data_IF_891712708454
#
_entry.id   IF_891712708454
#
_cell.length_a   1.000
_cell.length_b   1.000
_cell.length_c   1.000
_cell.angle_alpha   90.00
_cell.angle_beta   90.00
_cell.angle_gamma   90.00
#
_symmetry.space_group_name_H-M   'P 1'
#
loop_
_entity.id
_entity.type
_entity.pdbx_description
1 polymer ?
#
# COMPACT_ATOMS: atom_id res chain seq x y z
N UNK A 1 -16.08 -19.28 -13.69
CA UNK A 1 -15.10 -19.73 -13.39
C UNK A 1 -15.39 -21.21 -12.71
N UNK A 2 -14.53 -22.16 -12.48
CA UNK A 2 -15.25 -23.59 -11.99
C UNK A 2 -15.41 -23.02 -10.51
N UNK A 3 -16.28 -24.11 -10.25
CA UNK A 3 -16.72 -24.38 -8.51
C UNK A 3 -14.79 -24.22 -7.99
N UNK A 4 -14.25 -24.99 -8.05
CA UNK A 4 -12.77 -25.42 -7.70
C UNK A 4 -11.86 -24.27 -7.40
N UNK A 5 -12.10 -23.33 -8.14
CA UNK A 5 -11.47 -21.75 -8.56
C UNK A 5 -11.56 -20.92 -7.42
N UNK A 6 -13.06 -20.95 -7.01
CA UNK A 6 -13.62 -20.24 -6.28
C UNK A 6 -13.37 -20.69 -4.63
N UNK A 7 -13.53 -22.27 -4.44
CA UNK A 7 -13.17 -22.77 -3.28
C UNK A 7 -11.89 -22.29 -3.37
N UNK A 8 -10.84 -22.76 -3.55
CA UNK A 8 -9.84 -22.59 -3.67
C UNK A 8 -9.14 -20.79 -3.20
N UNK A 9 -9.68 -19.71 -3.64
CA UNK A 9 -9.45 -18.71 -4.02
C UNK A 9 -9.73 -18.27 -2.17
N UNK A 10 -10.71 -19.03 -1.12
CA UNK A 10 -11.22 -18.80 -0.17
C UNK A 10 -10.23 -19.86 1.12
N UNK A 11 -10.05 -21.05 0.67
CA UNK A 11 -9.27 -21.63 1.78
C UNK A 11 -7.67 -20.71 1.62
N UNK A 12 -7.41 -20.57 0.59
CA UNK A 12 -5.60 -20.57 0.65
C UNK A 12 -5.25 -19.08 1.81
N UNK A 13 -6.07 -18.41 1.87
CA UNK A 13 -6.64 -17.05 2.55
C UNK A 13 -6.12 -17.54 3.85
N UNK A 14 -7.54 -18.45 4.40
CA UNK A 14 -7.77 -18.65 5.48
C UNK A 14 -7.19 -19.57 6.10
N UNK A 15 -6.37 -20.72 5.01
CA UNK A 15 -5.47 -21.42 5.59
C UNK A 15 -4.12 -21.23 6.35
N UNK A 16 -3.36 -20.35 5.46
CA UNK A 16 -2.29 -19.07 5.97
C UNK A 16 -2.97 -18.18 7.04
N UNK A 17 -3.32 -17.32 7.46
CA UNK A 17 -3.99 -17.04 8.70
C UNK A 17 -4.21 -18.16 9.72
N UNK A 18 -4.79 -19.36 9.66
CA UNK A 18 -4.86 -20.12 10.80
C UNK A 18 -3.55 -20.65 10.92
N UNK A 19 -2.85 -20.73 9.90
CA UNK A 19 -1.08 -21.30 10.02
C UNK A 19 -0.49 -20.54 11.09
N UNK A 20 -0.45 -18.92 10.62
CA UNK A 20 -0.18 -17.87 11.40
C UNK A 20 -0.28 -17.81 12.72
N UNK A 21 -1.62 -17.91 12.67
CA UNK A 21 -2.35 -18.35 14.41
C UNK A 21 -1.78 -19.28 15.20
N UNK A 22 -1.59 -20.50 14.77
CA UNK A 22 -0.94 -21.36 15.03
C UNK A 22 0.90 -21.41 15.60
N UNK A 23 1.41 -20.27 14.19
CA UNK A 23 3.03 -20.42 14.61
C UNK A 23 2.82 -19.41 15.89
N UNK A 24 2.25 -18.66 15.72
CA UNK A 24 2.26 -17.40 17.26
C UNK A 24 1.57 -18.07 18.58
N UNK A 25 0.51 -19.14 18.27
CA UNK A 25 0.26 -20.07 19.54
C UNK A 25 1.23 -20.99 20.04
N UNK A 26 2.19 -21.28 19.06
CA UNK A 26 3.24 -21.87 19.97
C UNK A 26 4.36 -21.64 20.67
N UNK A 27 4.55 -19.97 19.44
CA UNK A 27 5.69 -18.91 20.69
C UNK A 27 5.51 -18.61 21.82
N UNK A 28 3.86 -18.21 21.93
CA UNK A 28 3.15 -17.66 23.06
C UNK A 28 3.23 -18.27 24.00
N UNK A 29 3.12 -20.03 23.65
CA UNK A 29 3.04 -21.18 24.88
C UNK A 29 4.81 -21.57 25.29
N UNK A 30 5.47 -21.41 24.22
CA UNK A 30 6.76 -21.67 24.57
C UNK A 30 7.52 -20.05 25.59
N UNK A 31 7.04 -19.82 25.49
CA UNK A 31 7.23 -18.26 26.71
C UNK A 31 6.85 -17.92 28.09
N UNK A 32 5.77 -19.02 28.09
CA UNK A 32 4.90 -19.41 29.15
C UNK A 32 3.49 -18.15 29.48
N UNK A 33 3.14 -17.49 28.04
CA UNK A 33 1.97 -16.93 27.99
C UNK A 33 1.23 -17.58 27.62
N UNK A 34 -0.57 -17.40 27.97
CA UNK A 34 -1.85 -17.99 27.37
C UNK A 34 -1.96 -17.17 26.29
N UNK A 35 -2.08 -18.07 25.13
CA UNK A 35 -1.78 -17.54 23.45
C UNK A 35 -3.50 -17.02 23.57
N UNK A 36 -4.53 -18.27 24.32
CA UNK A 36 -6.20 -17.35 23.75
C UNK A 36 -6.35 -15.83 24.69
N UNK A 37 -5.91 -15.70 26.25
CA UNK A 37 -6.08 -14.54 26.49
C UNK A 37 -5.05 -13.51 25.63
N UNK A 38 -4.39 -13.61 25.11
CA UNK A 38 -3.35 -12.76 23.97
C UNK A 38 -4.17 -12.47 22.93
N UNK A 39 -4.79 -13.57 22.29
CA UNK A 39 -6.03 -13.12 21.35
C UNK A 39 -6.97 -12.54 21.18
N UNK A 40 -7.56 -13.03 22.46
CA UNK A 40 -8.89 -12.32 22.91
C UNK A 40 -8.20 -11.10 23.14
N UNK A 41 -7.80 -10.16 23.88
CA UNK A 41 -7.13 -9.14 24.02
C UNK A 41 -6.65 -8.69 22.87
N UNK A 42 -5.94 -8.59 22.27
CA UNK A 42 -6.02 -8.29 20.49
C UNK A 42 -7.21 -8.09 19.88
N UNK A 43 -8.72 -8.64 19.89
CA UNK A 43 -9.19 -8.51 19.69
C UNK A 43 -10.26 -7.39 20.07
N UNK A 44 -10.40 -7.50 21.68
CA UNK A 44 -10.91 -6.97 22.03
C UNK A 44 -10.67 -5.42 21.85
N UNK A 45 -9.36 -5.36 22.38
CA UNK A 45 -8.70 -3.88 21.66
C UNK A 45 -8.98 -3.61 20.34
N UNK A 46 -8.68 -4.31 19.45
CA UNK A 46 -8.87 -3.62 17.40
C UNK A 46 -10.72 -3.78 17.23
N UNK A 47 -11.46 -4.36 18.53
CA UNK A 47 -13.19 -4.03 17.65
C UNK A 47 -13.69 -3.00 18.80
N UNK A 48 -12.19 -2.22 19.62
CA UNK A 48 -13.22 -0.86 20.05
C UNK A 48 -13.63 -0.13 19.42
N UNK A 49 -14.67 0.55 19.58
CA UNK A 49 -14.58 1.47 18.76
C UNK A 49 -13.74 2.46 18.07
N UNK A 50 -13.25 3.18 19.05
CA UNK A 50 -12.15 3.92 19.07
C UNK A 50 -10.94 3.47 18.10
N UNK A 51 -10.56 2.22 18.56
CA UNK A 51 -9.46 1.83 17.97
C UNK A 51 -9.26 1.67 16.23
N UNK A 52 -10.89 1.23 16.01
CA UNK A 52 -11.69 0.83 14.91
C UNK A 52 -11.80 1.83 13.85
N UNK A 53 -12.02 3.15 13.98
CA UNK A 53 -11.75 4.68 13.52
C UNK A 53 -10.49 4.74 13.17
N UNK A 54 -9.06 4.41 13.89
CA UNK A 54 -8.01 4.63 13.50
C UNK A 54 -7.44 3.37 13.01
N UNK A 55 -7.98 2.47 12.66
CA UNK A 55 -7.56 1.30 12.14
C UNK A 55 -8.26 1.30 10.53
N UNK A 56 -9.26 2.14 10.32
CA UNK A 56 -10.06 2.27 9.01
C UNK A 56 -8.99 3.14 8.48
N UNK A 57 -8.57 4.32 9.13
CA UNK A 57 -7.66 5.27 8.10
C UNK A 57 -6.34 4.85 8.25
N UNK A 58 -5.86 4.04 9.07
CA UNK A 58 -4.99 3.25 8.37
C UNK A 58 -5.02 2.32 7.34
N UNK A 59 -6.16 1.89 6.84
CA UNK A 59 -6.43 1.03 6.21
C UNK A 59 -6.72 1.52 4.93
N UNK A 60 -6.86 2.67 4.68
CA UNK A 60 -6.70 3.65 3.59
C UNK A 60 -5.27 4.02 3.35
N UNK A 61 -4.48 4.00 3.94
CA UNK A 61 -2.58 4.31 3.10
C UNK A 61 -2.53 2.91 2.76
N UNK A 62 -3.01 1.91 3.35
CA UNK A 62 -2.19 0.32 3.53
C UNK A 62 -3.26 -0.11 1.96
N UNK A 63 -4.63 -0.19 1.53
CA UNK A 63 -5.16 -0.48 0.55
C UNK A 63 -5.18 0.34 -0.83
N UNK A 64 -4.24 1.71 -0.17
CA UNK A 64 -3.76 2.56 -1.55
C UNK A 64 -2.57 1.67 -1.88
N UNK A 65 -1.73 1.49 -0.99
CA UNK A 65 -0.17 0.71 -1.37
C UNK A 65 -0.34 -0.51 -2.01
N UNK A 66 -1.21 -0.92 -1.01
CA UNK A 66 -1.73 -2.39 -2.30
C UNK A 66 -1.91 -2.38 -3.39
N UNK A 67 -2.91 -1.49 -4.14
CA UNK A 67 -3.57 -0.98 -5.06
C UNK A 67 -2.39 -0.71 -6.29
N UNK A 68 -1.36 0.24 -5.80
CA UNK A 68 -0.46 0.56 -6.03
C UNK A 68 0.59 -0.57 -6.47
N UNK A 69 1.10 -1.41 -5.87
CA UNK A 69 1.74 -2.36 -6.05
C UNK A 69 1.37 -3.36 -6.80
N UNK A 70 -0.46 -3.99 -7.02
CA UNK A 70 -1.20 -4.60 -7.35
C UNK A 70 -1.18 -3.89 -9.28
N UNK A 71 -1.33 -3.07 -9.64
CA UNK A 71 -0.40 -2.66 -10.77
C UNK A 71 0.07 -3.11 -11.53
N UNK A 72 1.48 -3.53 -10.70
CA UNK A 72 2.75 -3.62 -10.98
C UNK A 72 2.57 -5.02 -11.28
N UNK A 73 2.14 -6.02 -10.51
CA UNK A 73 2.21 -7.80 -10.18
C UNK A 73 1.18 -7.99 -11.68
N UNK A 74 0.64 -7.44 -12.35
CA UNK A 74 0.04 -8.01 -13.33
C UNK A 74 1.07 -8.45 -14.50
N UNK A 75 1.99 -7.13 -14.64
CA UNK A 75 3.08 -7.51 -15.50
C UNK A 75 4.41 -8.01 -14.56
N UNK A 76 4.25 -9.01 -13.96
CA UNK A 76 5.24 -9.41 -13.06
C UNK A 76 6.56 -8.25 -12.39
N UNK A 77 5.95 -7.06 -12.43
CA UNK A 77 6.89 -5.82 -12.24
C UNK A 77 6.87 -5.85 -10.61
N UNK A 78 7.70 -5.50 -9.61
CA UNK A 78 7.75 -5.21 -8.14
C UNK A 78 8.08 -4.35 -7.84
N UNK A 79 7.09 -3.07 -7.91
CA UNK A 79 7.08 -1.48 -7.19
C UNK A 79 7.44 -1.80 -5.47
N UNK A 80 8.85 -1.96 -5.50
CA UNK A 80 9.41 -1.67 -4.23
C UNK A 80 10.17 -0.23 -4.34
N UNK A 81 9.68 0.69 -4.60
CA UNK A 81 9.64 2.28 -4.69
C UNK A 81 8.54 2.79 -4.01
N UNK A 82 7.53 2.05 -3.77
CA UNK A 82 6.26 2.46 -3.10
C UNK A 82 6.85 3.82 -2.01
N UNK A 83 7.66 3.84 -0.98
CA UNK A 83 8.03 4.32 -0.05
C UNK A 83 8.67 5.85 -0.70
N UNK A 84 9.39 5.46 -1.48
CA UNK A 84 10.13 6.69 -2.41
C UNK A 84 8.87 7.78 -2.57
N UNK A 85 7.77 6.91 -3.54
CA UNK A 85 6.68 7.75 -4.33
C UNK A 85 6.03 8.23 -3.89
N UNK A 86 5.48 7.71 -2.21
CA UNK A 86 4.58 8.52 -2.06
C UNK A 86 5.22 9.62 -0.62
N UNK A 87 6.35 9.36 -0.40
CA UNK A 87 7.23 10.40 0.57
C UNK A 87 6.98 11.85 -0.55
N UNK A 88 7.51 11.45 -1.41
CA UNK A 88 7.63 12.46 -3.14
C UNK A 88 6.38 12.90 -3.01
N UNK A 89 5.25 12.46 -2.99
CA UNK A 89 4.01 12.75 -3.28
C UNK A 89 3.05 13.46 -2.32
N UNK A 90 3.70 12.95 -1.14
CA UNK A 90 3.25 13.65 0.53
C UNK A 90 4.05 15.03 0.46
N UNK A 91 5.01 15.27 -0.51
CA UNK A 91 6.13 16.52 0.39
C UNK A 91 5.66 17.65 -0.59
N UNK A 92 5.78 17.15 -1.55
CA UNK A 92 5.09 18.17 -2.91
C UNK A 92 3.24 18.24 -2.45
N UNK A 93 2.91 17.79 -2.28
CA UNK A 93 1.51 17.62 -2.17
C UNK A 93 1.19 18.78 -0.91
N UNK A 94 2.17 18.92 0.06
CA UNK A 94 2.19 19.49 1.06
C UNK A 94 2.60 20.82 0.58
N UNK A 95 3.81 20.99 0.37
CA UNK A 95 4.76 22.52 -0.17
C UNK A 95 3.68 23.10 -1.33
N UNK A 96 3.10 22.57 -2.17
CA UNK A 96 2.30 23.11 -3.51
C UNK A 96 0.80 23.54 -2.55
N UNK A 97 0.13 22.48 -1.95
CA UNK A 97 -0.99 22.94 -0.77
C UNK A 97 -0.67 24.32 -0.01
N UNK A 98 0.44 24.35 0.51
CA UNK A 98 0.95 25.67 1.11
C UNK A 98 1.30 26.81 0.99
N UNK A 99 1.36 26.89 -0.24
CA UNK A 99 1.67 27.96 -1.62
C UNK A 99 0.57 28.70 -2.10
N UNK A 100 -0.82 27.58 -2.29
CA UNK A 100 -1.71 28.28 -3.40
C UNK A 100 -2.97 28.64 -1.89
N UNK A 101 -3.95 29.06 -2.78
CA UNK A 101 -4.91 29.94 -1.82
C UNK A 101 -6.15 29.43 -3.01
N UNK A 102 -7.00 28.50 -3.01
CA UNK A 102 -7.96 28.30 -3.91
C UNK A 102 -9.33 27.68 -3.50
N UNK A 103 -10.26 27.96 -4.09
CA UNK A 103 -11.79 27.33 -3.95
C UNK A 103 -11.32 25.74 -2.85
N UNK A 104 -12.18 25.07 -1.88
CA UNK A 104 -11.74 24.22 -0.96
C UNK A 104 -11.95 22.69 -1.91
N UNK A 105 -12.53 22.24 -3.07
CA UNK A 105 -12.70 21.23 -3.56
C UNK A 105 -11.77 21.18 -4.66
N UNK A 106 -11.26 22.45 -5.56
CA UNK A 106 -10.27 23.06 -6.09
C UNK A 106 -8.73 22.58 -6.01
N UNK A 107 -8.64 23.30 -4.72
CA UNK A 107 -7.43 23.25 -3.54
C UNK A 107 -7.15 22.07 -3.56
N UNK A 108 -7.80 20.89 -3.00
CA UNK A 108 -7.47 19.23 -2.65
C UNK A 108 -7.34 18.84 -4.13
N UNK A 109 -7.73 19.21 -5.17
CA UNK A 109 -7.57 18.24 -6.03
C UNK A 109 -6.34 18.40 -6.71
N UNK A 110 -5.60 20.17 -6.52
CA UNK A 110 -4.41 20.44 -6.92
C UNK A 110 -3.43 19.23 -5.92
N UNK A 111 -3.52 19.70 -4.84
CA UNK A 111 -2.69 18.83 -3.82
C UNK A 111 -3.03 17.51 -4.07
N UNK A 112 -3.97 16.75 -4.93
CA UNK A 112 -4.23 15.17 -5.11
C UNK A 112 -3.39 14.97 -6.29
N UNK A 113 -3.40 16.54 -7.10
CA UNK A 113 -2.81 15.82 -8.61
C UNK A 113 -1.56 15.88 -8.46
N UNK A 114 -0.84 16.79 -7.92
CA UNK A 114 0.39 17.22 -7.43
C UNK A 114 1.03 16.06 -6.65
N UNK A 115 0.49 15.45 -5.89
CA UNK A 115 0.92 14.06 -5.33
C UNK A 115 1.09 13.15 -6.67
N UNK A 116 -0.11 12.65 -7.03
CA UNK A 116 -0.21 11.36 -8.24
C UNK A 116 1.11 12.05 -9.43
N UNK A 117 1.32 13.20 -9.66
CA UNK A 117 2.91 13.76 -10.49
C UNK A 117 3.87 13.64 -9.66
N UNK A 118 3.79 13.82 -8.87
CA UNK A 118 5.16 13.51 -8.37
C UNK A 118 5.52 12.38 -8.13
N UNK A 119 4.96 11.59 -7.40
CA UNK A 119 5.00 9.97 -7.14
C UNK A 119 5.23 9.03 -8.63
N UNK A 120 4.43 9.35 -9.79
CA UNK A 120 4.50 9.02 -11.02
C UNK A 120 5.97 9.23 -11.49
N UNK A 121 6.12 10.74 -11.18
CA UNK A 121 7.73 10.81 -11.82
C UNK A 121 9.16 10.59 -11.06
N UNK A 122 8.62 10.33 -10.11
CA UNK A 122 9.37 9.21 -9.51
C UNK A 122 9.98 8.23 -9.75
N UNK A 123 8.95 7.65 -9.36
CA UNK A 123 8.30 6.04 -10.07
C UNK A 123 9.29 5.77 -12.06
N UNK A 124 8.88 7.25 -12.71
CA UNK A 124 9.22 6.88 -14.12
C UNK A 124 10.98 6.70 -14.15
N UNK A 125 11.60 7.25 -13.08
CA UNK A 125 13.14 7.20 -13.39
C UNK A 125 13.29 5.64 -13.28
N UNK A 126 12.95 4.95 -12.29
CA UNK A 126 12.93 3.08 -12.54
C UNK A 126 12.35 2.50 -13.53
N UNK A 127 11.72 3.26 -14.28
CA UNK A 127 10.78 2.61 -15.75
C UNK A 127 11.51 2.91 -16.58
N UNK A 128 12.34 3.92 -16.62
CA UNK A 128 13.26 4.26 -17.75
C UNK A 128 14.22 3.86 -17.68
N UNK A 129 14.58 3.99 -16.48
CA UNK A 129 16.16 2.16 -16.41
C UNK A 129 15.89 0.87 -16.65
N UNK A 130 14.77 0.45 -16.20
CA UNK A 130 14.05 -0.94 -16.72
C UNK A 130 14.31 -0.93 -18.41
N UNK A 131 13.30 0.04 -18.93
CA UNK A 131 13.08 0.07 -20.34
C UNK A 131 13.87 0.52 -21.33
N UNK A 132 15.18 1.03 -21.12
CA UNK A 132 16.41 1.70 -21.71
C UNK A 132 17.83 1.34 -21.43
N UNK A 133 17.59 0.54 -20.42
CA UNK A 133 18.94 -0.01 -19.81
C UNK A 133 19.09 -0.85 -19.42
N UNK A 134 18.23 -2.07 -19.16
CA UNK A 134 17.68 -3.15 -18.40
C UNK A 134 18.27 -3.09 -17.52
N UNK A 135 18.27 -2.66 -16.11
CA UNK A 135 18.30 -1.92 -15.01
C UNK A 135 17.25 -3.21 -14.29
N UNK A 136 17.52 -3.70 -13.49
CA UNK A 136 16.47 -4.32 -12.17
C UNK A 136 15.58 -3.28 -11.57
N UNK A 137 14.28 -3.03 -11.90
CA UNK A 137 13.27 -2.23 -11.35
C UNK A 137 13.79 -2.67 -9.82
N UNK A 138 13.73 -3.66 -8.99
CA UNK A 138 13.87 -3.76 -7.72
C UNK A 138 14.79 -3.24 -7.11
N UNK A 139 15.98 -3.08 -7.91
CA UNK A 139 17.35 -2.48 -7.14
C UNK A 139 17.21 -1.00 -7.43
N UNK A 140 16.79 -0.24 -8.75
CA UNK A 140 16.88 0.74 -8.93
C UNK A 140 15.49 1.65 -7.85
N UNK A 141 14.44 0.85 -7.53
CA UNK A 141 13.27 1.37 -6.56
C UNK A 141 13.78 1.52 -5.58
N UNK A 142 14.92 0.46 -4.89
CA UNK A 142 15.12 0.53 -3.45
C UNK A 142 16.07 1.67 -3.24
N UNK A 143 17.14 1.74 -4.66
CA UNK A 143 17.75 3.36 -4.24
C UNK A 143 17.26 4.43 -4.11
N UNK A 144 15.99 4.50 -4.73
CA UNK A 144 15.18 5.90 -5.14
C UNK A 144 14.87 5.84 -3.84
N UNK A 145 14.46 5.22 -2.85
CA UNK A 145 13.76 5.19 -1.94
C UNK A 145 14.46 5.65 -0.84
N UNK A 146 16.14 5.30 -1.04
CA UNK A 146 17.24 6.33 0.14
C UNK A 146 17.58 7.60 -0.63
N UNK A 147 17.37 7.57 -1.76
CA UNK A 147 18.02 9.17 -2.47
C UNK A 147 16.28 9.65 -2.43
N UNK A 148 14.94 9.70 -2.45
CA UNK A 148 14.44 10.35 -2.04
C UNK A 148 14.25 11.11 -0.83
N UNK A 149 14.28 9.98 0.19
CA UNK A 149 14.66 10.28 1.82
C UNK A 149 15.59 11.45 2.18
N UNK A 150 16.58 11.47 1.12
CA UNK A 150 17.85 12.19 1.58
C UNK A 150 17.93 13.34 0.65
N UNK A 151 17.39 13.31 -0.31
CA UNK A 151 16.62 14.50 -0.83
C UNK A 151 15.60 15.24 -0.12
N UNK A 152 14.60 14.57 0.46
CA UNK A 152 13.84 15.19 0.79
C UNK A 152 13.78 15.86 2.47
N UNK A 153 14.61 15.71 2.71
CA UNK A 153 15.92 15.90 3.98
C UNK A 153 16.22 17.13 3.96
N UNK A 154 16.55 17.20 3.12
CA UNK A 154 17.26 18.62 2.32
C UNK A 154 16.34 19.82 2.27
N UNK A 155 15.30 19.14 1.39
CA UNK A 155 14.18 20.33 0.91
C UNK A 155 13.50 20.66 2.12
N UNK A 156 13.44 19.70 3.39
CA UNK A 156 12.08 20.06 4.54
C UNK A 156 13.04 21.01 5.53
N UNK A 157 14.47 21.54 5.05
CA UNK A 157 15.12 22.40 6.12
C UNK A 157 14.46 23.92 5.76
N UNK A 158 14.40 24.37 6.95
CA UNK A 158 13.67 26.16 6.63
C UNK A 158 14.82 27.24 5.89
N UNK A 159 15.67 26.30 5.28
CA UNK A 159 16.43 27.54 4.18
C UNK A 159 16.26 27.66 2.78
N UNK A 160 14.80 26.32 3.11
CA UNK A 160 14.39 25.80 1.52
C UNK A 160 13.15 26.02 1.73
N UNK A 161 12.15 24.72 2.00
CA UNK A 161 10.72 24.32 1.62
C UNK A 161 10.12 24.13 2.94
N UNK A 162 11.14 24.27 4.12
CA UNK A 162 10.58 23.62 5.37
C UNK A 162 10.33 24.64 6.39
N UNK A 163 9.81 24.42 7.17
CA UNK A 163 10.02 25.35 8.15
C UNK A 163 10.11 24.58 9.68
N UNK A 164 10.73 25.19 10.59
CA UNK A 164 10.78 24.70 12.03
C UNK A 164 9.98 25.39 13.12
N UNK A 165 8.97 25.24 13.63
CA UNK A 165 7.50 25.34 14.43
C UNK A 165 8.52 25.67 16.07
N UNK A 166 7.96 26.53 16.55
CA UNK A 166 8.62 27.15 17.81
C UNK A 166 8.51 25.80 18.74
N UNK A 167 9.33 25.69 19.57
CA UNK A 167 9.39 24.39 20.42
C UNK A 167 9.72 22.99 19.93
N UNK A 168 9.43 22.77 18.66
CA UNK A 168 10.01 21.95 17.75
C UNK A 168 11.35 21.55 17.17
N UNK A 169 11.64 20.39 17.51
CA UNK A 169 13.13 19.95 16.70
C UNK A 169 12.50 19.05 15.57
N UNK A 170 11.73 19.12 14.98
CA UNK A 170 11.13 18.60 13.72
C UNK A 170 11.12 19.30 12.99
N UNK A 171 11.48 19.56 11.46
CA UNK A 171 11.43 20.42 10.79
C UNK A 171 9.85 19.75 9.63
N UNK A 172 9.20 20.43 9.11
CA UNK A 172 7.82 20.61 8.68
C UNK A 172 7.63 21.13 7.51
N UNK A 173 7.08 20.81 6.98
CA UNK A 173 6.20 21.56 5.44
C UNK A 173 5.34 22.84 6.00
N UNK A 174 5.48 24.19 5.62
CA UNK A 174 4.21 25.11 5.70
C UNK A 174 2.74 24.33 6.08
N UNK A 175 2.27 24.79 7.20
CA UNK A 175 0.63 23.90 7.02
C UNK A 175 -0.49 24.54 5.81
N UNK A 176 -0.61 23.46 5.38
CA UNK A 176 -1.95 23.30 4.34
C UNK A 176 -3.23 24.09 4.95
N UNK A 177 -3.79 25.58 4.34
CA UNK A 177 -4.82 25.80 4.66
C UNK A 177 -5.85 25.48 4.82
N UNK A 178 -7.22 25.62 5.39
CA UNK A 178 -8.34 25.19 6.23
C UNK A 178 -8.97 24.96 4.03
N UNK A 179 -8.69 25.73 3.29
CA UNK A 179 -9.47 25.27 2.03
C UNK A 179 -8.61 24.14 1.39
N UNK A 180 -7.74 23.46 1.91
CA UNK A 180 -6.75 22.49 1.51
C UNK A 180 -6.99 21.37 2.62
N UNK A 181 -7.88 21.31 3.32
CA UNK A 181 -7.71 20.25 4.26
C UNK A 181 -9.65 19.64 3.81
N UNK A 182 -9.26 18.22 3.99
CA UNK A 182 -10.09 17.25 3.74
C UNK A 182 -11.33 17.31 5.40
N UNK A 183 -12.44 17.71 4.82
CA UNK A 183 -13.23 17.25 6.11
C UNK A 183 -12.91 15.76 6.62
N UNK A 184 -13.35 15.39 8.08
CA UNK A 184 -13.43 14.23 8.69
C UNK A 184 -15.13 14.27 9.14
N UNK A 185 -14.90 12.99 9.17
CA UNK A 185 -16.73 12.62 9.66
C UNK A 185 -16.30 12.01 11.01
N UNK A 186 -17.26 11.99 12.05
CA UNK A 186 -17.03 12.06 13.48
C UNK A 186 -17.95 10.85 13.64
N UNK A 187 -17.46 9.48 14.20
CA UNK A 187 -17.53 8.19 14.41
C UNK A 187 -16.94 7.63 15.85
N UNK A 188 -17.75 6.88 16.83
CA UNK A 188 -17.11 6.27 17.52
C UNK A 188 -15.96 7.21 18.45
N UNK A 189 -16.10 7.61 18.65
CA UNK A 189 -15.26 9.08 19.59
C UNK A 189 -14.15 9.07 18.92
N UNK A 190 -14.38 9.09 17.20
CA UNK A 190 -12.93 9.20 16.46
C UNK A 190 -13.33 9.84 15.71
N UNK A 191 -12.47 10.71 14.51
CA UNK A 191 -12.27 11.05 13.13
C UNK A 191 -12.12 10.19 11.82
N UNK A 192 -13.23 9.79 11.00
CA UNK A 192 -12.92 8.77 9.99
C UNK A 192 -12.27 9.98 8.77
N UNK A 193 -11.71 9.86 7.92
CA UNK A 193 -10.78 10.30 7.09
C UNK A 193 -11.58 10.40 5.69
N UNK A 194 -12.42 11.32 5.63
CA UNK A 194 -13.14 11.41 4.30
C UNK A 194 -12.25 11.20 2.69
N UNK A 195 -10.74 10.95 2.99
CA UNK A 195 -9.77 10.28 2.02
C UNK A 195 -9.86 8.61 1.70
N UNK A 196 -10.85 8.34 2.42
CA UNK A 196 -11.49 6.92 2.32
C UNK A 196 -12.16 6.68 1.02
N UNK A 197 -12.86 7.80 0.32
CA UNK A 197 -13.56 7.30 -0.57
C UNK A 197 -12.86 7.59 -1.78
N UNK A 198 -12.00 8.63 -1.81
CA UNK A 198 -10.72 8.35 -3.20
C UNK A 198 -10.35 6.97 -3.25
N UNK A 199 -10.09 6.57 -1.85
CA UNK A 199 -9.59 5.37 -1.83
C UNK A 199 -10.19 4.16 -2.98
N UNK A 200 -11.34 4.46 -2.27
CA UNK A 200 -12.44 3.39 -2.97
C UNK A 200 -12.41 3.75 -4.75
N UNK A 201 -12.67 5.03 -5.09
CA UNK A 201 -12.63 5.37 -6.04
C UNK A 201 -11.45 4.84 -7.01
N UNK A 202 -10.35 5.11 -6.33
CA UNK A 202 -9.00 4.35 -7.07
C UNK A 202 -8.89 2.75 -7.07
N UNK A 203 -9.59 1.97 -6.21
CA UNK A 203 -9.59 0.96 -6.36
C UNK A 203 -11.04 0.38 -7.90
N UNK A 204 -12.23 1.26 -7.52
CA UNK A 204 -13.16 1.04 -8.48
C UNK A 204 -12.44 1.48 -10.10
N UNK A 205 -11.46 2.37 -10.14
CA UNK A 205 -10.78 2.71 -11.36
C UNK A 205 -9.74 1.88 -12.05
N UNK A 206 -9.21 1.45 -10.84
CA UNK A 206 -7.88 0.30 -10.92
C UNK A 206 -8.65 -1.18 -11.61
N UNK A 207 -10.29 -1.77 -10.98
CA UNK A 207 -11.14 -2.38 -11.23
C UNK A 207 -11.63 -2.44 -12.98
N UNK A 208 -11.59 -1.34 -13.05
CA UNK A 208 -12.27 -0.83 -14.54
C UNK A 208 -11.09 -0.39 -15.65
N UNK A 209 -10.17 -0.04 -14.97
CA UNK A 209 -8.61 0.10 -16.20
C UNK A 209 -8.55 -1.25 -16.34
N UNK A 210 -8.16 -2.07 -15.72
CA UNK A 210 -7.97 -3.62 -15.72
C UNK A 210 -9.15 -4.62 -16.43
N UNK A 211 -10.23 -4.59 -16.50
CA UNK A 211 -11.09 -5.41 -16.63
C UNK A 211 -12.31 -4.69 -18.24
N UNK A 212 -11.90 -3.54 -18.29
CA UNK A 212 -12.82 -2.85 -18.91
C UNK A 212 -12.15 -2.00 -20.26
N UNK A 213 -10.77 -1.70 -20.09
CA UNK A 213 -10.16 -0.93 -21.34
C UNK A 213 -8.59 -1.72 -21.75
N UNK A 214 -8.66 -0.84 -23.22
CA UNK A 214 -7.34 -2.13 -24.24
C UNK A 214 -6.31 -1.92 -23.41
N UNK A 215 -6.17 -1.03 -22.80
CA UNK A 215 -4.58 -0.78 -21.51
C UNK A 215 -4.77 -1.81 -20.81
N UNK A 216 -5.82 -2.08 -20.06
CA UNK A 216 -5.89 -3.31 -19.13
C UNK A 216 -5.66 -4.81 -19.75
N UNK A 217 -6.08 -4.81 -20.71
CA UNK A 217 -6.11 -6.12 -21.91
C UNK A 217 -4.18 -6.05 -22.47
N UNK A 218 -4.00 -5.03 -22.97
CA UNK A 218 -2.65 -5.00 -23.37
C UNK A 218 -1.26 -5.56 -22.04
N UNK A 219 -2.12 -5.24 -20.92
CA UNK A 219 -1.31 -4.57 -19.82
C UNK A 219 -1.07 -6.25 -19.03
N UNK A 220 -2.61 -7.27 -19.25
CA UNK A 220 -2.50 -8.81 -19.02
C UNK A 220 -1.80 -9.29 -20.00
N UNK A 221 -1.12 -9.59 -21.31
CA UNK A 221 -1.43 -9.51 -22.33
C UNK A 221 0.10 -9.67 -22.22
N UNK A 222 0.74 -8.61 -21.82
CA UNK A 222 2.38 -8.53 -21.75
C UNK A 222 2.70 -9.27 -20.88
N UNK A 223 2.26 -9.03 -19.48
CA UNK A 223 2.33 -9.76 -18.31
C UNK A 223 2.45 -11.50 -18.30
N UNK A 224 1.71 -12.10 -19.29
CA UNK A 224 1.60 -13.42 -19.82
C UNK A 224 2.46 -14.00 -20.59
N UNK A 225 3.12 -13.36 -21.23
CA UNK A 225 3.98 -13.25 -22.71
C UNK A 225 4.56 -12.22 -22.97
N UNK A 226 5.37 -11.58 -22.87
CA UNK A 226 5.93 -10.34 -23.70
C UNK A 226 6.39 -10.61 -25.15
N UNK A 227 6.90 -11.74 -25.56
CA UNK A 227 7.21 -12.43 -26.61
C UNK A 227 5.80 -11.88 -27.51
N UNK A 228 4.90 -12.72 -27.29
CA UNK A 228 3.39 -13.00 -27.84
C UNK A 228 2.80 -11.76 -28.28
N UNK A 229 2.94 -10.65 -26.96
CA UNK A 229 2.06 -9.58 -26.94
C UNK A 229 2.97 -8.67 -27.99
N UNK A 230 4.28 -8.95 -28.22
CA UNK A 230 4.94 -8.13 -28.54
C UNK A 230 4.53 -8.39 -30.67
N UNK A 231 4.55 -9.73 -30.86
CA UNK A 231 4.20 -10.31 -31.84
C UNK A 231 2.51 -9.80 -32.50
N UNK A 232 1.70 -9.56 -31.14
CA UNK A 232 0.65 -8.98 -31.47
C UNK A 232 0.24 -7.59 -31.41
N UNK A 233 1.67 -7.11 -31.88
CA UNK A 233 1.66 -5.48 -32.15
C UNK A 233 1.32 -4.58 -30.53
N UNK A 234 1.59 -5.43 -29.27
CA UNK A 234 1.41 -4.48 -28.46
C UNK A 234 3.21 -4.02 -27.91
N UNK A 235 3.32 -2.68 -27.78
CA UNK A 235 4.30 -1.90 -27.27
C UNK A 235 4.85 -2.64 -26.02
N UNK A 236 5.15 -3.43 -25.91
CA UNK A 236 5.81 -4.19 -24.37
C UNK A 236 6.78 -2.93 -23.98
N UNK A 237 7.49 -2.27 -24.37
CA UNK A 237 8.64 -1.47 -23.33
C UNK A 237 8.05 -0.36 -22.86
N UNK A 238 6.74 0.38 -23.59
CA UNK A 238 5.63 1.55 -23.39
C UNK A 238 5.11 0.75 -22.38
N UNK A 239 4.38 -0.08 -22.24
CA UNK A 239 3.59 -0.70 -21.25
C UNK A 239 4.33 -0.78 -19.85
N UNK A 240 5.72 -1.60 -19.88
CA UNK A 240 6.16 -1.42 -18.99
C UNK A 240 6.52 0.13 -18.30
N UNK A 241 6.61 1.12 -19.47
CA UNK A 241 7.13 2.45 -18.60
C UNK A 241 6.18 3.22 -18.03
N UNK A 242 4.67 2.84 -18.47
CA UNK A 242 3.33 3.46 -18.35
C UNK A 242 2.64 2.89 -17.14
N UNK A 243 2.89 1.64 -17.07
CA UNK A 243 2.68 0.58 -15.89
C UNK A 243 3.65 1.26 -14.67
N UNK A 244 4.77 1.44 -14.31
CA UNK A 244 5.77 1.86 -13.68
C UNK A 244 5.44 3.43 -12.72
N UNK A 245 4.75 4.33 -14.06
CA UNK A 245 4.40 5.52 -13.83
C UNK A 245 2.79 5.41 -13.22
N UNK A 246 2.05 5.16 -13.79
CA UNK A 246 1.24 4.34 -13.00
C UNK A 246 0.94 3.77 -11.61
N UNK A 247 1.50 2.77 -10.98
CA UNK A 247 1.85 2.43 -9.84
C UNK A 247 2.56 3.65 -8.96
N UNK A 248 3.18 4.59 -8.99
CA UNK A 248 3.79 5.75 -9.06
C UNK A 248 2.82 6.27 -8.35
N UNK A 249 2.46 6.84 -9.35
CA UNK A 249 1.02 7.78 -9.31
C UNK A 249 -0.25 7.66 -7.92
N UNK A 250 -0.46 6.20 -7.93
CA UNK A 250 -1.26 5.89 -6.52
C UNK A 250 -0.17 5.58 -5.81
N UNK A 251 0.72 5.33 -6.11
CA UNK A 251 1.97 5.62 -4.36
C UNK A 251 1.78 6.88 -3.94
N UNK A 252 1.54 7.83 -5.16
CA UNK A 252 1.72 9.06 -4.47
C UNK A 252 0.77 9.86 -3.38
N UNK A 253 -0.35 8.92 -3.11
CA UNK A 253 -1.85 8.73 -2.62
C UNK A 253 -1.44 8.68 -1.19
N UNK A 254 -0.55 7.50 -1.21
CA UNK A 254 -0.59 6.85 0.10
C UNK A 254 -0.69 7.47 1.30
N UNK A 255 0.06 8.58 1.18
CA UNK A 255 -0.26 9.60 2.48
C UNK A 255 -1.00 10.65 2.80
N UNK A 256 -2.05 11.01 1.50
CA UNK A 256 -2.83 11.70 1.13
C UNK A 256 -4.19 11.70 2.50
N UNK A 257 -4.27 11.07 2.96
CA UNK A 257 -5.22 10.80 4.17
C UNK A 257 -5.14 11.19 4.89
N UNK A 258 -3.64 11.31 5.60
CA UNK A 258 -3.20 11.88 7.02
C UNK A 258 -2.61 13.20 6.62
N UNK A 259 -2.38 13.31 5.60
CA UNK A 259 -1.83 14.64 5.07
C UNK A 259 -2.59 15.59 5.16
N UNK A 260 -4.13 15.56 4.97
CA UNK A 260 -5.16 16.64 3.91
C UNK A 260 -6.23 16.25 5.36
N UNK A 261 -6.50 15.51 6.38
CA UNK A 261 -7.24 15.30 7.38
C UNK A 261 -6.76 15.25 8.82
N UNK A 262 -5.16 15.32 9.00
CA UNK A 262 -4.69 15.31 10.49
C UNK A 262 -3.89 15.94 10.42
N UNK A 263 -2.63 15.75 9.93
CA UNK A 263 -1.44 16.86 10.20
C UNK A 263 -1.31 18.31 9.79
N UNK A 264 -1.82 17.47 8.12
CA UNK A 264 -2.02 18.93 7.61
C UNK A 264 -0.38 19.81 7.02
N UNK A 265 0.69 19.18 7.49
CA UNK A 265 2.05 19.26 7.04
C UNK A 265 2.79 18.01 6.92
N UNK A 266 3.73 17.94 6.40
CA UNK A 266 4.30 16.64 5.74
C UNK A 266 5.63 17.18 7.12
N UNK A 267 6.38 16.09 7.46
CA UNK A 267 7.49 15.91 8.63
C UNK A 267 8.32 14.40 7.77
N UNK A 268 9.19 14.46 8.25
CA UNK A 268 10.02 13.15 8.56
C UNK A 268 9.60 12.12 8.54
N UNK A 269 8.79 12.28 9.97
CA UNK A 269 8.08 11.52 10.47
C UNK A 269 6.86 10.80 10.29
N UNK A 270 6.27 11.30 9.10
CA UNK A 270 5.31 10.17 8.46
C UNK A 270 6.40 8.77 7.77
N UNK A 271 5.39 7.58 8.14
CA UNK A 271 5.82 6.44 8.18
C UNK A 271 6.40 5.67 6.94
N UNK A 272 6.95 4.28 7.44
CA UNK A 272 7.50 3.68 6.11
C UNK A 272 7.29 2.29 6.08
N UNK A 273 7.91 1.58 5.07
CA UNK A 273 7.45 0.18 5.04
C UNK A 273 6.10 -0.09 4.30
N UNK A 274 5.47 0.92 3.59
CA UNK A 274 4.19 0.79 3.00
C UNK A 274 4.72 -0.04 1.28
N UNK A 275 6.05 -0.24 0.73
CA UNK A 275 6.69 -0.86 -0.59
C UNK A 275 6.48 -2.03 0.12
N UNK A 276 6.73 -2.65 0.83
CA UNK A 276 6.95 -4.23 1.51
C UNK A 276 5.63 -4.39 1.52
N UNK A 277 4.69 -3.75 2.55
CA UNK A 277 3.30 -3.79 3.23
C UNK A 277 2.90 -3.74 1.87
N UNK A 278 2.49 -3.11 0.91
CA UNK A 278 1.68 -3.13 -0.45
C UNK A 278 1.87 -4.25 -1.28
N UNK A 279 2.44 -4.33 -1.25
CA UNK A 279 3.75 -5.63 -2.00
C UNK A 279 2.79 -7.14 -1.21
N UNK A 280 2.70 -7.34 0.25
CA UNK A 280 2.50 -8.16 0.82
C UNK A 280 0.88 -8.47 0.61
N UNK A 281 -0.21 -7.21 0.83
CA UNK A 281 -1.18 -7.06 0.64
C UNK A 281 -1.80 -7.21 -0.46
N UNK A 282 -0.84 -6.84 -1.99
CA UNK A 282 -1.57 -7.19 -3.23
C UNK A 282 -1.89 -8.83 -3.57
N UNK A 283 -0.55 -9.46 -3.08
CA UNK A 283 -1.02 -10.87 -3.12
C UNK A 283 -1.72 -11.40 -2.35
N UNK A 284 -2.23 -11.21 -0.81
CA UNK A 284 -3.02 -11.44 0.32
C UNK A 284 -4.19 -11.32 -0.09
N UNK A 285 -4.64 -10.04 -1.17
CA UNK A 285 -5.44 -9.68 -1.71
C UNK A 285 -5.82 -10.77 -3.20
N UNK A 286 -4.53 -11.27 -3.43
CA UNK A 286 -4.64 -11.70 -4.87
C UNK A 286 -5.13 -10.66 -6.11
N UNK A 287 -4.09 -9.32 -5.90
CA UNK A 287 -4.86 -8.56 -7.16
C UNK A 287 -6.21 -7.97 -7.41
N UNK A 288 -7.07 -8.48 -6.41
CA UNK A 288 -8.59 -8.14 -6.79
C UNK A 288 -8.52 -6.72 -5.65
N UNK A 289 -9.40 -5.89 -6.08
CA UNK A 289 -9.60 -4.47 -5.05
C UNK A 289 -9.78 -4.61 -3.64
N UNK A 290 -10.89 -5.33 -4.21
CA UNK A 290 -12.23 -5.90 -2.51
C UNK A 290 -11.07 -7.09 -1.83
N UNK A 291 -10.51 -7.80 -2.73
CA UNK A 291 -9.08 -8.49 -1.48
C UNK A 291 -8.34 -7.98 -1.09
N UNK A 292 -7.73 -6.69 -1.64
CA UNK A 292 -6.83 -5.98 -1.15
C UNK A 292 -7.17 -4.86 -0.27
N UNK A 293 -8.32 -4.68 -0.28
CA UNK A 293 -9.39 -3.87 1.25
C UNK A 293 -9.17 -5.04 2.16
N UNK A 294 -9.68 -5.71 2.42
CA UNK A 294 -9.82 -6.89 3.29
C UNK A 294 -8.17 -6.82 3.95
N UNK A 295 -7.64 -7.20 3.10
CA UNK A 295 -6.12 -7.61 3.69
C UNK A 295 -5.51 -6.67 4.44
N UNK A 296 -5.75 -5.05 3.67
CA UNK A 296 -5.01 -4.28 4.49
C UNK A 296 -5.92 -3.62 6.05
N UNK A 297 -7.15 -3.90 5.52
CA UNK A 297 -7.66 -4.02 6.94
C UNK A 297 -7.44 -5.05 7.98
N UNK A 298 -7.04 -6.09 7.70
CA UNK A 298 -6.27 -7.54 8.70
C UNK A 298 -5.22 -6.93 8.65
N UNK A 299 -4.71 -6.37 7.81
CA UNK A 299 -3.03 -5.76 8.26
C UNK A 299 -3.15 -4.72 9.49
N UNK A 300 -3.54 -3.44 9.31
CA UNK A 300 -3.90 -2.61 10.24
C UNK A 300 -4.46 -2.88 11.73
N UNK A 301 -5.62 -3.82 11.76
CA UNK A 301 -6.15 -4.67 12.71
C UNK A 301 -4.68 -5.29 13.77
N UNK A 302 -3.77 -5.88 12.54
CA UNK A 302 -3.06 -6.68 13.54
C UNK A 302 -2.02 -5.56 14.15
N UNK A 303 -1.20 -4.41 13.38
CA UNK A 303 -0.30 -3.64 13.66
C UNK A 303 -0.85 -2.84 15.05
N UNK A 304 -2.17 -2.27 14.79
CA UNK A 304 -2.62 -1.51 16.29
C UNK A 304 -3.15 -2.75 17.03
N UNK A 305 -3.60 -3.38 17.08
CA UNK A 305 -3.34 -4.22 18.24
C UNK A 305 -1.90 -4.67 18.83
N UNK A 306 -1.15 -4.52 18.12
CA UNK A 306 0.28 -5.30 18.87
C UNK A 306 0.84 -4.58 19.97
N UNK A 307 0.29 -3.25 20.21
CA UNK A 307 1.48 -2.49 21.58
C UNK A 307 0.13 -3.09 22.67
N UNK A 308 -0.67 -3.75 22.48
CA UNK A 308 -1.35 -4.00 23.71
C UNK A 308 -1.09 -5.50 24.12
N UNK A 309 -0.52 -5.81 23.74
CA UNK A 309 0.56 -7.32 23.94
C UNK A 309 1.91 -6.81 25.11
N UNK A 310 2.45 -5.48 24.93
CA UNK A 310 3.23 -5.35 25.81
C UNK A 310 2.56 -4.85 27.20
N UNK A 311 1.67 -4.76 27.19
CA UNK A 311 1.02 -4.50 28.64
C UNK A 311 0.96 -5.44 29.76
N UNK A 312 1.00 -7.30 28.61
CA UNK A 312 1.17 -8.31 29.15
C UNK A 312 2.55 -9.16 29.07
N UNK A 313 3.40 -7.96 28.40
CA UNK A 313 5.00 -8.33 28.43
C UNK A 313 5.68 -9.01 27.38
N UNK A 314 4.43 -9.22 26.48
CA UNK A 314 4.55 -9.93 24.96
C UNK A 314 5.51 -8.79 24.32
N UNK A 315 6.46 -8.91 23.50
CA UNK A 315 6.78 -7.71 22.43
C UNK A 315 6.30 -7.73 20.97
N UNK A 316 5.70 -6.51 21.11
CA UNK A 316 4.64 -6.63 20.01
C UNK A 316 5.33 -6.95 18.57
N UNK A 317 6.68 -7.07 18.55
CA UNK A 317 7.46 -7.90 17.34
C UNK A 317 6.92 -9.34 16.87
N UNK A 318 6.08 -9.60 17.71
CA UNK A 318 5.47 -11.20 17.48
C UNK A 318 4.33 -10.82 16.52
N UNK A 319 3.77 -9.74 16.28
CA UNK A 319 2.90 -9.30 15.61
C UNK A 319 3.28 -9.31 14.10
N UNK A 320 4.81 -8.47 13.93
CA UNK A 320 5.68 -8.81 12.70
C UNK A 320 5.90 -10.08 12.01
N UNK A 321 6.15 -10.61 13.08
CA UNK A 321 6.08 -12.22 13.10
C UNK A 321 5.01 -12.82 12.37
N UNK A 322 3.72 -12.84 12.75
CA UNK A 322 3.00 -13.10 12.94
C UNK A 322 2.56 -12.69 11.11
N UNK A 323 2.31 -11.49 11.06
CA UNK A 323 2.51 -10.84 9.16
C UNK A 323 3.13 -11.51 8.36
N UNK A 324 4.87 -11.58 8.80
CA UNK A 324 5.55 -12.13 7.80
C UNK A 324 4.89 -13.79 7.52
N UNK A 325 4.32 -14.53 8.63
CA UNK A 325 3.94 -15.71 8.25
C UNK A 325 2.68 -15.76 7.65
N UNK A 326 2.05 -15.17 7.88
CA UNK A 326 0.93 -15.22 6.93
C UNK A 326 1.19 -14.80 5.46
N UNK A 327 2.21 -13.66 5.18
CA UNK A 327 2.17 -13.79 3.92
C UNK A 327 3.42 -14.87 2.77
N UNK A 328 3.73 -15.38 4.20
CA UNK A 328 4.89 -16.77 3.45
C UNK A 328 3.99 -18.09 3.13
N UNK A 329 2.73 -18.31 4.53
CA UNK A 329 1.85 -19.19 3.83
C UNK A 329 0.87 -18.64 2.81
N UNK A 330 1.04 -17.61 2.60
CA UNK A 330 0.03 -17.36 1.21
C UNK A 330 0.99 -17.46 0.03
N UNK A 331 1.66 -17.26 -0.10
CA UNK A 331 2.80 -17.64 -1.24
C UNK A 331 2.92 -18.96 -1.90
N UNK A 332 2.99 -19.42 -0.18
CA UNK A 332 3.19 -21.38 -0.72
C UNK A 332 1.58 -21.88 -0.95
N UNK A 333 0.63 -21.29 -0.42
CA UNK A 333 -0.60 -21.83 -0.67
C UNK A 333 -0.71 -21.46 -2.32
N UNK A 334 -0.52 -20.21 -2.83
CA UNK A 334 -0.92 -20.19 -4.43
C UNK A 334 0.18 -21.09 -5.02
N UNK A 335 1.08 -21.56 -4.64
CA UNK A 335 2.30 -21.80 -5.38
C UNK A 335 1.55 -23.71 -5.42
N UNK A 336 1.47 -24.24 -4.48
CA UNK A 336 0.61 -25.75 -4.49
C UNK A 336 -0.79 -25.59 -5.03
N UNK A 337 -1.31 -24.65 -4.76
CA UNK A 337 -2.97 -24.69 -5.88
C UNK A 337 -2.34 -24.56 -7.21
N UNK A 338 -1.61 -23.66 -7.82
CA UNK A 338 -1.36 -23.68 -9.36
C UNK A 338 -0.53 -24.64 -9.73
N UNK A 339 0.35 -25.42 -9.22
CA UNK A 339 0.48 -26.65 -9.42
C UNK A 339 -0.09 -28.03 -9.53
N UNK A 340 -0.86 -28.35 -8.68
CA UNK A 340 -2.49 -29.11 -8.52
C UNK A 340 -3.26 -28.90 -9.67
N UNK A 341 -3.74 -27.66 -10.01
CA UNK A 341 -4.02 -27.09 -11.35
C UNK A 341 -3.28 -27.57 -12.63
N UNK A 342 -2.12 -27.91 -12.66
CA UNK A 342 -1.18 -28.20 -13.40
C UNK A 342 -1.49 -29.90 -14.01
N UNK A 343 -1.74 -30.00 -12.80
CA UNK A 343 -1.57 -31.89 -12.58
C UNK A 343 -2.87 -31.82 -13.44
N UNK A 344 -3.77 -31.85 -13.00
CA UNK A 344 -5.31 -31.92 -13.31
C UNK A 344 -5.66 -31.34 -14.65
N UNK A 345 -4.65 -30.43 -15.18
CA UNK A 345 -4.82 -30.50 -16.52
C UNK A 345 -4.39 -31.28 -17.35
N UNK A 346 -3.22 -31.70 -17.16
CA UNK A 346 -2.20 -32.80 -18.31
C UNK A 346 -2.94 -33.59 -17.99
N UNK A 347 -3.04 -34.11 -16.61
CA UNK A 347 -4.25 -35.51 -16.68
C UNK A 347 -5.89 -35.80 -17.36
N UNK A 348 -6.53 -34.34 -17.89
CA UNK A 348 -7.54 -34.54 -18.78
C UNK A 348 -7.42 -34.15 -20.30
N UNK A 349 -6.01 -34.65 -20.29
CA UNK A 349 -5.42 -34.70 -22.26
C UNK A 349 -5.04 -35.72 -22.37
#
# INVERSE_FOLDING_TARGET
>A
MTKSKVFWAIVAPVAAILNSLLFVYIILKIRGVDPFAMFSLMISYGFDPRNLVSELNQTVAYYIAGVAAAIGFKMLLFNIGIDGQYRMGAFFGAVVGAAVSLPPVLHVLVIVITAMIAGGLWAAIAGYLKVRRGVSEVISNIMLNFIAAAILSYLITPSMLGTLPEGSQNAQTFPIPESGRMPTIKAFDGEIYTFLFVAIAVGIAYWVMLNKTVFGFNLKATGLSFRAARASGVNAPRMIFVTTVLSGAIAGLVGMGTLLSDTHNYSMAFPSGYAFTGLALALLGRNHPVGIFFAAFLWSFLERSAPVLEFEGVPPEIVIVMQGTIVLSIVIAYEVVARINLRQQQRAV
#
